data_IF_667941813152
#
_entry.id   IF_667941813152
#
_cell.length_a   1.000
_cell.length_b   1.000
_cell.length_c   1.000
_cell.angle_alpha   90.00
_cell.angle_beta   90.00
_cell.angle_gamma   90.00
#
_symmetry.space_group_name_H-M   'P 1'
#
loop_
_entity.id
_entity.type
_entity.pdbx_description
1 polymer ?
#
# COMPACT_ATOMS: atom_id res chain seq x y z
N UNK A 1 -17.88 -21.53 25.17
CA UNK A 1 -17.91 -20.20 23.84
C UNK A 1 -19.31 -20.11 23.71
N UNK A 2 -19.53 -21.68 23.46
CA UNK A 2 -21.25 -21.03 23.07
C UNK A 2 -22.54 -20.30 23.78
N UNK A 3 -22.07 -20.36 24.84
CA UNK A 3 -23.30 -19.46 26.12
C UNK A 3 -22.73 -17.91 26.11
N UNK A 4 -21.91 -17.34 25.90
CA UNK A 4 -21.28 -16.34 25.21
C UNK A 4 -21.69 -15.63 24.19
N UNK A 5 -21.28 -16.49 23.59
CA UNK A 5 -22.47 -16.30 21.43
C UNK A 5 -23.52 -15.68 21.25
N UNK A 6 -24.21 -16.57 22.52
CA UNK A 6 -25.95 -16.64 22.83
C UNK A 6 -26.51 -15.38 23.16
N UNK A 7 -25.48 -15.00 24.48
CA UNK A 7 -25.77 -13.86 25.19
C UNK A 7 -25.33 -12.79 24.46
N UNK A 8 -24.42 -12.91 23.37
CA UNK A 8 -24.05 -11.08 22.87
C UNK A 8 -25.10 -11.22 22.04
N UNK A 9 -25.51 -12.29 20.87
CA UNK A 9 -26.58 -12.03 20.02
C UNK A 9 -28.21 -11.53 20.75
N UNK A 10 -28.61 -12.04 21.85
CA UNK A 10 -30.00 -11.82 22.83
C UNK A 10 -29.71 -10.65 23.28
N UNK A 11 -28.84 -9.96 23.78
CA UNK A 11 -28.62 -8.33 24.07
C UNK A 11 -28.56 -7.36 22.88
N UNK A 12 -27.95 -8.33 21.71
CA UNK A 12 -27.98 -7.04 20.13
C UNK A 12 -29.54 -6.99 19.89
N UNK A 13 -29.87 -8.37 19.52
CA UNK A 13 -31.67 -8.20 19.43
C UNK A 13 -32.14 -7.48 20.05
N UNK A 14 -32.06 -7.55 21.84
CA UNK A 14 -33.04 -6.45 22.64
C UNK A 14 -32.54 -5.43 22.43
N UNK A 15 -31.57 -4.79 22.42
CA UNK A 15 -31.15 -3.59 21.82
C UNK A 15 -31.85 -2.88 20.47
N UNK A 16 -31.76 -3.91 20.02
CA UNK A 16 -33.00 -2.92 18.75
C UNK A 16 -34.17 -3.58 18.38
N UNK A 17 -34.78 -3.17 20.27
CA UNK A 17 -36.34 -3.93 20.43
C UNK A 17 -36.53 -3.09 21.19
N UNK A 18 -36.31 -1.41 21.46
CA UNK A 18 -37.25 -0.34 22.24
C UNK A 18 -38.08 -0.02 21.67
N UNK A 19 -38.76 0.47 22.73
CA UNK A 19 -40.28 0.87 22.31
C UNK A 19 -40.63 2.32 21.82
N UNK A 20 -41.59 2.25 20.93
CA UNK A 20 -42.48 3.57 20.30
C UNK A 20 -42.83 4.23 21.55
N UNK A 21 -42.49 5.37 21.75
CA UNK A 21 -43.19 6.11 22.75
C UNK A 21 -43.71 7.78 21.93
N UNK A 22 -44.78 8.15 22.52
CA UNK A 22 -45.61 9.33 21.36
C UNK A 22 -45.27 10.58 21.69
N UNK A 23 -44.96 11.62 20.67
CA UNK A 23 -44.51 13.22 20.84
C UNK A 23 -45.06 13.66 21.95
N UNK A 24 -44.32 14.95 21.30
CA UNK A 24 -45.06 16.39 21.90
C UNK A 24 -44.62 16.96 22.89
N UNK A 25 -43.77 17.76 23.81
CA UNK A 25 -43.92 19.08 24.08
C UNK A 25 -41.76 19.33 24.62
N UNK A 26 -41.91 20.74 24.13
CA UNK A 26 -41.12 21.69 24.69
C UNK A 26 -40.89 22.68 23.50
N UNK A 27 -42.08 23.57 23.06
CA UNK A 27 -41.80 24.86 22.93
C UNK A 27 -41.38 25.70 24.47
N UNK A 28 -40.10 26.12 24.25
CA UNK A 28 -40.54 27.18 25.42
C UNK A 28 -40.08 28.58 25.01
N UNK A 29 -41.08 29.66 25.23
CA UNK A 29 -40.87 30.67 24.77
C UNK A 29 -39.50 31.07 25.47
N UNK A 30 -38.65 32.25 24.75
CA UNK A 30 -37.76 33.19 25.43
C UNK A 30 -38.66 34.55 25.04
N UNK A 31 -39.65 34.72 26.34
CA UNK A 31 -40.32 36.12 26.24
C UNK A 31 -38.86 37.07 26.64
N UNK A 32 -39.20 38.74 26.21
CA UNK A 32 -38.48 39.71 26.27
C UNK A 32 -38.76 40.68 27.67
N UNK A 33 -37.48 40.35 28.46
CA UNK A 33 -37.61 41.26 29.93
C UNK A 33 -37.38 42.25 29.78
N UNK A 34 -37.73 43.35 31.15
CA UNK A 34 -38.54 45.01 31.02
C UNK A 34 -37.57 45.51 31.07
N UNK A 35 -37.71 46.78 30.85
CA UNK A 35 -36.69 48.12 30.58
C UNK A 35 -36.88 48.63 32.27
N UNK A 36 -35.75 49.16 32.43
CA UNK A 36 -35.77 50.54 33.78
C UNK A 36 -35.31 51.42 32.94
N UNK A 37 -35.33 53.09 33.29
CA UNK A 37 -34.92 53.84 32.31
C UNK A 37 -34.13 54.47 33.31
N UNK A 38 -33.81 56.30 33.42
CA UNK A 38 -32.53 56.72 33.54
C UNK A 38 -32.28 57.58 34.68
N UNK A 39 -31.04 57.74 34.37
CA UNK A 39 -30.41 58.64 35.78
C UNK A 39 -28.98 59.37 35.26
N UNK A 40 -28.90 60.63 35.56
CA UNK A 40 -28.34 61.86 35.32
C UNK A 40 -27.19 62.48 35.97
N UNK A 41 -26.53 62.65 35.00
CA UNK A 41 -25.20 63.94 35.21
C UNK A 41 -24.09 63.40 36.94
N UNK A 42 -22.74 63.71 36.17
CA UNK A 42 -21.48 64.55 36.33
C UNK A 42 -20.92 64.08 37.77
N UNK A 43 -19.91 63.25 38.10
CA UNK A 43 -18.69 63.47 38.48
C UNK A 43 -17.31 62.91 38.07
N UNK A 44 -16.55 63.49 38.67
CA UNK A 44 -15.04 63.52 37.55
C UNK A 44 -14.63 62.39 37.78
N UNK A 45 -13.03 62.13 36.72
CA UNK A 45 -12.49 61.57 36.63
C UNK A 45 -11.50 61.46 37.75
N UNK A 46 -10.76 60.59 38.27
CA UNK A 46 -9.38 60.85 38.11
C UNK A 46 -8.54 58.97 37.98
N UNK A 47 -7.25 59.55 37.05
CA UNK A 47 -6.25 58.99 35.71
C UNK A 47 -6.29 57.07 36.62
N UNK A 48 -6.20 56.79 35.44
CA UNK A 48 -5.34 55.34 34.54
C UNK A 48 -4.55 54.75 35.94
N UNK A 49 -4.76 53.73 35.19
CA UNK A 49 -4.01 52.23 35.09
C UNK A 49 -4.09 51.90 33.78
N UNK A 50 -2.73 51.84 32.93
CA UNK A 50 -2.29 50.96 31.91
C UNK A 50 -3.16 49.74 30.88
N UNK A 51 -4.34 49.87 30.79
CA UNK A 51 -4.60 48.60 30.27
C UNK A 51 -4.02 47.89 28.93
N UNK A 52 -3.34 46.45 29.43
CA UNK A 52 -2.29 45.55 28.67
C UNK A 52 -3.60 44.86 27.99
N UNK A 53 -3.30 44.61 26.48
CA UNK A 53 -1.97 44.63 25.79
C UNK A 53 -2.26 45.84 24.56
N UNK A 54 -0.88 46.52 24.03
CA UNK A 54 -1.24 47.25 22.91
C UNK A 54 -1.63 47.19 22.22
N UNK A 55 -2.07 48.29 21.76
CA UNK A 55 -2.79 48.62 20.28
C UNK A 55 -2.27 47.62 18.62
N UNK A 56 -2.93 46.28 18.68
CA UNK A 56 -2.27 45.60 17.88
C UNK A 56 -1.83 46.54 16.78
N UNK A 57 -0.61 46.28 15.82
CA UNK A 57 0.19 47.18 15.20
C UNK A 57 -0.21 47.13 13.99
N UNK A 58 -1.53 47.02 13.38
CA UNK A 58 -2.11 46.78 12.13
C UNK A 58 -3.61 47.59 12.24
N UNK A 59 -3.73 48.51 13.73
CA UNK A 59 -4.37 49.59 13.28
C UNK A 59 -5.98 48.90 14.43
N UNK A 60 -7.03 49.84 14.52
CA UNK A 60 -8.25 48.94 15.05
C UNK A 60 -9.00 49.08 13.40
N UNK A 61 -9.78 47.83 12.88
CA UNK A 61 -10.40 48.07 11.80
C UNK A 61 -11.31 48.73 11.30
N UNK A 62 -11.42 49.15 10.70
CA UNK A 62 -12.32 50.86 10.33
C UNK A 62 -13.73 49.98 9.51
N UNK A 63 -14.60 51.00 9.82
CA UNK A 63 -15.92 50.93 9.44
C UNK A 63 -15.97 49.75 7.93
N UNK A 64 -15.24 50.07 6.97
CA UNK A 64 -15.19 49.60 5.40
C UNK A 64 -14.30 48.40 5.59
N UNK A 65 -13.79 47.90 6.46
CA UNK A 65 -12.98 46.84 6.56
C UNK A 65 -13.88 45.45 7.18
N UNK A 66 -14.66 46.36 8.18
CA UNK A 66 -15.25 45.30 8.45
C UNK A 66 -16.93 44.71 7.75
N UNK A 67 -17.27 45.69 6.29
CA UNK A 67 -18.01 45.69 5.83
C UNK A 67 -17.75 44.38 4.69
N UNK A 68 -16.35 44.81 4.45
CA UNK A 68 -15.17 43.40 3.24
C UNK A 68 -15.37 42.19 4.27
N UNK A 69 -15.92 41.75 5.34
CA UNK A 69 -15.18 40.60 5.95
C UNK A 69 -17.11 40.39 6.64
N UNK A 70 -18.41 40.89 6.21
CA UNK A 70 -19.60 40.91 6.26
C UNK A 70 -19.98 39.73 5.00
N UNK A 71 -19.35 39.49 4.90
CA UNK A 71 -20.16 38.12 3.82
C UNK A 71 -20.42 37.42 4.21
N UNK A 72 -21.94 37.38 4.32
CA UNK A 72 -23.29 36.17 4.74
C UNK A 72 -22.61 35.32 4.99
N UNK A 73 -22.86 34.30 6.18
CA UNK A 73 -22.98 32.81 5.90
C UNK A 73 -23.66 32.29 5.14
N UNK A 74 -23.04 31.43 4.15
CA UNK A 74 -23.36 30.15 3.08
C UNK A 74 -23.70 29.00 3.70
N UNK A 75 -25.33 28.78 3.80
CA UNK A 75 -25.90 27.58 4.68
C UNK A 75 -25.84 26.92 3.33
N UNK A 76 -25.55 26.11 2.93
CA UNK A 76 -25.37 24.92 2.25
C UNK A 76 -26.94 24.58 1.87
N UNK A 77 -26.89 24.40 0.74
CA UNK A 77 -29.04 23.50 0.81
C UNK A 77 -29.33 22.32 1.21
N UNK A 78 -28.26 21.73 1.63
CA UNK A 78 -28.27 20.29 2.06
C UNK A 78 -29.20 20.51 4.06
N UNK A 79 -28.72 21.37 4.47
CA UNK A 79 -29.10 21.90 5.64
C UNK A 79 -30.54 22.14 5.53
N UNK A 80 -30.97 23.03 4.93
CA UNK A 80 -32.16 23.23 4.70
C UNK A 80 -33.40 22.06 4.43
N UNK A 81 -33.11 21.33 3.95
CA UNK A 81 -34.48 20.65 3.21
C UNK A 81 -34.49 18.82 4.24
N UNK A 82 -35.43 18.59 4.93
CA UNK A 82 -35.53 16.91 4.64
C UNK A 82 -35.56 16.33 3.50
N UNK A 83 -34.55 15.33 3.87
CA UNK A 83 -34.03 13.50 2.73
C UNK A 83 -35.69 13.55 2.18
N UNK A 84 -35.97 13.44 0.95
CA UNK A 84 -37.21 12.40 0.23
C UNK A 84 -37.07 11.32 1.12
N UNK A 85 -37.92 10.74 1.63
CA UNK A 85 -38.52 9.05 1.80
C UNK A 85 -38.06 8.41 0.71
N UNK A 86 -36.94 7.50 0.90
CA UNK A 86 -36.39 6.93 -0.45
C UNK A 86 -38.05 5.75 -0.14
N UNK A 87 -38.41 4.88 -1.45
CA UNK A 87 -39.34 4.36 -1.58
C UNK A 87 -39.20 2.84 -0.98
N UNK A 88 -39.38 1.80 -0.65
CA UNK A 88 -39.02 0.63 -0.06
C UNK A 88 -39.48 -0.40 -0.91
N UNK A 89 -37.82 -1.10 -0.89
CA UNK A 89 -37.24 -1.89 -2.05
C UNK A 89 -38.76 -2.62 -2.40
N UNK A 90 -38.97 -3.18 -3.79
CA UNK A 90 -39.57 -4.02 -3.77
C UNK A 90 -39.83 -5.76 -3.14
N UNK A 91 -41.24 -6.25 -3.10
CA UNK A 91 -41.15 -7.54 -2.39
C UNK A 91 -40.01 -8.44 -2.95
N UNK A 92 -40.11 -8.51 -4.46
CA UNK A 92 -39.50 -9.42 -5.00
C UNK A 92 -37.75 -9.54 -5.62
N UNK A 93 -37.17 -8.27 -5.11
CA UNK A 93 -36.18 -7.99 -4.82
C UNK A 93 -35.57 -8.80 -3.48
N UNK A 94 -36.33 -8.25 -2.30
CA UNK A 94 -36.43 -8.45 -1.16
C UNK A 94 -36.42 -10.03 -0.87
N UNK A 95 -37.04 -10.85 -1.95
CA UNK A 95 -37.34 -12.18 -1.59
C UNK A 95 -36.27 -12.80 -2.26
N UNK A 96 -35.47 -11.85 -3.22
CA UNK A 96 -33.92 -12.85 -3.79
C UNK A 96 -32.90 -12.49 -3.64
N UNK A 97 -32.64 -11.27 -2.13
CA UNK A 97 -31.80 -10.73 -1.50
C UNK A 97 -31.92 -12.06 -0.27
N UNK A 98 -33.14 -12.22 0.05
CA UNK A 98 -32.97 -12.91 0.93
C UNK A 98 -32.55 -14.86 0.84
N UNK A 99 -33.14 -15.00 -0.24
CA UNK A 99 -32.36 -16.17 -0.49
C UNK A 99 -31.11 -16.27 -1.50
N UNK A 100 -30.48 -15.15 -1.98
CA UNK A 100 -29.31 -15.17 -2.07
C UNK A 100 -28.32 -15.11 -0.44
N UNK A 101 -28.49 -14.31 0.74
CA UNK A 101 -28.01 -14.78 1.79
C UNK A 101 -28.22 -15.52 2.53
N UNK A 102 -29.08 -16.46 2.09
CA UNK A 102 -29.91 -18.13 2.87
C UNK A 102 -28.81 -18.85 2.20
N UNK A 103 -28.12 -18.71 0.85
CA UNK A 103 -27.18 -19.70 0.05
C UNK A 103 -25.91 -19.18 0.57
N UNK A 104 -25.67 -17.75 0.63
CA UNK A 104 -24.63 -17.87 1.01
C UNK A 104 -23.79 -18.15 2.34
N UNK A 105 -25.04 -17.93 3.35
CA UNK A 105 -24.94 -18.53 4.84
C UNK A 105 -24.47 -20.27 4.93
N UNK A 106 -25.42 -20.91 4.17
CA UNK A 106 -25.29 -22.07 3.87
C UNK A 106 -23.84 -22.67 3.20
N UNK A 107 -23.23 -21.82 2.39
CA UNK A 107 -22.26 -22.42 2.06
C UNK A 107 -20.94 -21.81 2.77
N UNK A 108 -21.13 -20.94 3.51
CA UNK A 108 -20.19 -20.80 4.80
C UNK A 108 -20.60 -21.73 5.60
N UNK A 109 -21.46 -22.26 6.32
CA UNK A 109 -21.58 -23.77 7.15
C UNK A 109 -21.53 -24.24 6.33
N UNK A 110 -21.39 -24.83 5.13
CA UNK A 110 -20.95 -26.17 4.52
C UNK A 110 -19.03 -25.91 4.63
N UNK A 111 -18.52 -24.90 4.45
CA UNK A 111 -16.77 -24.61 4.32
C UNK A 111 -16.61 -24.63 5.48
N UNK A 112 -17.44 -24.43 6.66
CA UNK A 112 -16.87 -24.71 8.12
C UNK A 112 -16.72 -26.07 8.78
N UNK A 113 -17.70 -26.84 7.91
CA UNK A 113 -18.10 -27.92 8.31
C UNK A 113 -17.49 -28.96 7.68
N UNK A 114 -16.64 -28.32 7.00
CA UNK A 114 -15.50 -29.27 5.98
C UNK A 114 -14.16 -28.96 6.47
N UNK A 115 -13.92 -27.69 6.80
CA UNK A 115 -12.54 -27.65 7.61
C UNK A 115 -13.21 -28.50 9.36
N UNK A 116 -13.86 -28.52 9.84
CA UNK A 116 -14.02 -29.41 11.38
C UNK A 116 -14.43 -30.67 10.63
N UNK A 117 -14.90 -31.13 9.67
CA UNK A 117 -14.66 -32.70 9.09
C UNK A 117 -12.80 -33.05 9.21
N UNK A 118 -12.03 -32.07 8.51
CA UNK A 118 -10.64 -32.42 8.11
C UNK A 118 -10.02 -32.17 9.51
N UNK A 119 -10.14 -30.90 10.72
CA UNK A 119 -9.15 -31.29 11.95
C UNK A 119 -9.96 -32.57 12.39
N UNK A 120 -10.68 -32.93 12.52
CA UNK A 120 -11.47 -33.98 13.29
C UNK A 120 -10.83 -35.48 12.76
N UNK A 121 -10.81 -35.58 11.05
CA UNK A 121 -10.42 -36.83 10.89
C UNK A 121 -8.50 -36.77 10.71
N UNK A 122 -7.83 -35.90 10.88
CA UNK A 122 -6.18 -35.73 10.97
C UNK A 122 -5.70 -34.86 12.65
N UNK A 123 -6.26 -34.62 13.39
CA UNK A 123 -5.55 -35.02 14.51
C UNK A 123 -4.98 -36.31 15.39
N UNK A 124 -3.97 -36.28 14.82
CA UNK A 124 -2.80 -37.59 15.05
C UNK A 124 -2.62 -37.59 16.81
N UNK A 125 -3.21 -37.95 17.73
CA UNK A 125 -2.87 -38.67 18.99
C UNK A 125 -1.42 -38.42 19.51
N UNK A 126 -0.70 -37.54 19.60
CA UNK A 126 0.26 -37.41 20.64
C UNK A 126 0.00 -38.15 22.14
N UNK A 127 0.06 -39.30 22.31
CA UNK A 127 0.15 -40.15 23.84
C UNK A 127 1.34 -39.95 24.23
N UNK A 128 1.75 -39.72 25.17
CA UNK A 128 3.04 -39.43 25.96
C UNK A 128 2.87 -40.79 26.50
N UNK A 129 4.77 -40.62 26.33
CA UNK A 129 5.95 -41.43 26.98
C UNK A 129 7.17 -41.42 27.70
N UNK A 130 6.97 -40.95 28.74
CA UNK A 130 8.12 -40.28 29.71
C UNK A 130 9.71 -41.18 29.54
N UNK A 131 10.25 -40.42 30.26
CA UNK A 131 11.62 -40.53 30.90
C UNK A 131 12.85 -40.62 30.19
N UNK A 132 13.69 -39.60 30.50
CA UNK A 132 14.04 -39.25 31.75
C UNK A 132 15.16 -38.08 31.43
N UNK A 133 15.31 -36.83 32.30
CA UNK A 133 16.26 -36.52 33.30
C UNK A 133 17.55 -36.03 32.57
N UNK A 134 17.82 -34.88 32.96
CA UNK A 134 18.46 -33.80 34.22
C UNK A 134 18.67 -32.62 33.48
N UNK A 135 18.51 -31.63 34.03
CA UNK A 135 19.08 -30.61 35.03
C UNK A 135 19.95 -29.55 34.05
N UNK A 136 19.46 -28.10 35.19
CA UNK A 136 20.45 -26.89 34.76
C UNK A 136 20.98 -26.27 33.85
N UNK A 137 21.36 -24.70 33.87
CA UNK A 137 20.75 -23.85 33.98
C UNK A 137 21.00 -22.64 33.13
N UNK A 138 20.32 -21.52 33.40
CA UNK A 138 20.91 -19.93 32.65
C UNK A 138 22.52 -19.98 33.11
N UNK A 139 22.69 -18.71 31.96
CA UNK A 139 23.45 -17.61 31.97
C UNK A 139 23.70 -17.43 31.04
N UNK A 140 23.72 -16.13 30.35
CA UNK A 140 24.49 -15.31 29.71
C UNK A 140 26.21 -15.27 29.29
N UNK A 141 25.89 -14.65 28.48
CA UNK A 141 27.07 -13.41 27.46
C UNK A 141 26.82 -12.92 25.96
N UNK A 142 27.02 -11.87 25.81
CA UNK A 142 27.18 -11.01 24.57
C UNK A 142 28.62 -11.36 24.03
N UNK A 143 28.20 -11.08 22.76
CA UNK A 143 29.63 -10.79 22.02
C UNK A 143 30.20 -10.59 20.47
N UNK A 144 30.59 -9.76 20.13
CA UNK A 144 30.48 -9.39 18.97
C UNK A 144 31.67 -10.30 17.94
N UNK A 145 31.61 -9.65 16.47
CA UNK A 145 32.48 -9.68 15.94
C UNK A 145 32.93 -10.68 14.80
N UNK A 146 33.04 -10.74 13.69
CA UNK A 146 33.88 -10.48 12.23
C UNK A 146 34.50 -12.15 12.15
N UNK A 147 33.93 -12.76 10.38
CA UNK A 147 35.19 -12.03 9.56
C UNK A 147 34.92 -13.65 8.33
N UNK A 148 34.75 -13.27 7.23
CA UNK A 148 34.72 -13.73 5.80
C UNK A 148 35.35 -15.22 5.90
N UNK A 149 34.95 -16.17 4.99
CA UNK A 149 35.57 -16.88 4.00
C UNK A 149 34.94 -17.93 3.33
N UNK A 150 34.59 -18.03 2.26
CA UNK A 150 33.81 -18.97 1.03
C UNK A 150 35.31 -19.53 0.92
N UNK A 151 35.27 -21.45 1.02
CA UNK A 151 35.11 -22.06 0.22
C UNK A 151 34.72 -23.83 0.06
N UNK A 152 34.19 -24.06 -0.25
CA UNK A 152 33.14 -25.26 0.26
C UNK A 152 34.09 -26.39 -0.14
N UNK A 153 34.96 -26.92 0.74
CA UNK A 153 35.53 -28.02 0.97
C UNK A 153 35.09 -29.30 2.37
N UNK A 154 34.45 -30.46 2.14
CA UNK A 154 34.25 -31.08 3.05
C UNK A 154 35.34 -31.85 3.52
N UNK A 155 35.88 -31.41 4.85
CA UNK A 155 36.75 -31.77 5.69
C UNK A 155 35.81 -32.70 6.65
N UNK A 156 36.58 -33.90 6.90
CA UNK A 156 36.21 -34.90 8.43
C UNK A 156 37.22 -34.21 9.42
N UNK A 157 36.13 -34.26 10.41
CA UNK A 157 37.13 -33.48 11.90
C UNK A 157 38.21 -34.35 12.09
N UNK A 158 39.19 -33.55 13.02
CA UNK A 158 40.25 -34.10 13.04
C UNK A 158 40.45 -35.04 14.58
N UNK A 159 41.07 -36.10 14.64
CA UNK A 159 40.94 -37.24 16.20
C UNK A 159 42.76 -36.63 16.31
N UNK A 160 42.62 -36.54 17.90
CA UNK A 160 43.92 -36.64 18.47
C UNK A 160 45.03 -37.37 18.15
N UNK A 161 46.17 -37.71 17.78
CA UNK A 161 47.51 -38.68 17.73
C UNK A 161 48.29 -38.05 18.47
N UNK A 162 49.13 -38.55 19.14
CA UNK A 162 50.48 -38.41 20.07
C UNK A 162 51.18 -37.13 19.82
N UNK A 163 51.28 -36.80 18.37
CA UNK A 163 52.04 -35.70 17.81
C UNK A 163 51.49 -34.31 17.26
N UNK A 164 50.30 -34.09 17.38
CA UNK A 164 49.60 -33.20 17.21
C UNK A 164 48.85 -33.10 15.98
N UNK A 165 47.65 -32.15 15.65
CA UNK A 165 46.60 -32.12 15.08
C UNK A 165 47.00 -31.93 13.80
N UNK A 166 47.01 -33.15 12.59
CA UNK A 166 47.00 -33.01 11.12
C UNK A 166 45.93 -33.37 10.75
N UNK A 167 45.13 -32.35 9.39
CA UNK A 167 44.07 -32.66 8.41
C UNK A 167 44.10 -32.98 7.65
N UNK A 168 44.06 -34.78 6.97
CA UNK A 168 44.13 -34.84 5.62
C UNK A 168 43.16 -34.74 4.70
N UNK A 169 43.81 -34.17 3.74
CA UNK A 169 42.83 -33.91 2.63
C UNK A 169 43.39 -34.68 1.79
N UNK A 170 42.44 -35.32 1.33
CA UNK A 170 42.43 -36.23 0.13
C UNK A 170 42.12 -35.76 -1.38
N UNK A 171 42.77 -35.55 -2.38
CA UNK A 171 42.26 -34.95 -3.65
C UNK A 171 41.86 -36.59 -3.98
N UNK A 172 40.92 -36.11 -4.66
CA UNK A 172 40.32 -37.63 -5.46
C UNK A 172 40.97 -37.46 -7.01
N UNK A 173 41.42 -38.63 -8.06
CA UNK A 173 42.17 -38.39 -8.90
C UNK A 173 40.67 -38.73 -10.24
N UNK A 174 41.08 -38.05 -10.93
CA UNK A 174 40.23 -38.65 -12.51
C UNK A 174 40.27 -40.32 -12.64
N UNK A 175 39.47 -40.64 -13.17
CA UNK A 175 39.53 -42.02 -14.06
C UNK A 175 39.89 -41.47 -15.67
N UNK A 176 41.15 -42.14 -15.60
CA UNK A 176 41.89 -42.66 -16.93
C UNK A 176 40.15 -43.31 -18.09
N UNK A 177 40.67 -43.00 -19.13
CA UNK A 177 40.43 -43.83 -20.33
C UNK A 177 40.65 -44.78 -20.58
N UNK A 178 39.68 -45.82 -20.36
CA UNK A 178 40.31 -47.00 -21.47
C UNK A 178 39.58 -46.95 -22.97
N UNK A 179 39.43 -47.75 -23.80
CA UNK A 179 39.66 -47.68 -25.36
C UNK A 179 39.14 -48.63 -25.73
N UNK A 180 38.27 -48.75 -26.97
CA UNK A 180 38.04 -49.94 -28.22
C UNK A 180 36.84 -50.72 -28.31
N UNK A 181 36.33 -50.42 -29.58
CA UNK A 181 35.48 -51.40 -29.68
C UNK A 181 34.04 -51.22 -30.77
N UNK A 182 34.04 -51.00 -31.86
CA UNK A 182 33.66 -50.38 -33.09
C UNK A 182 31.73 -51.51 -33.29
N UNK A 183 31.20 -50.64 -33.33
CA UNK A 183 29.82 -51.24 -34.29
C UNK A 183 28.62 -50.04 -34.42
N UNK A 184 28.61 -50.03 -35.83
CA UNK A 184 27.10 -49.27 -36.48
C UNK A 184 26.28 -49.82 -36.01
N UNK A 185 25.18 -48.74 -35.88
CA UNK A 185 24.05 -48.43 -35.98
C UNK A 185 23.54 -47.25 -36.05
N UNK A 186 22.83 -46.58 -37.07
CA UNK A 186 22.11 -45.26 -37.56
C UNK A 186 20.74 -45.56 -36.32
N UNK A 187 20.94 -43.82 -35.93
CA UNK A 187 19.54 -43.32 -35.51
C UNK A 187 18.35 -43.69 -35.73
N UNK A 188 17.57 -44.32 -35.44
CA UNK A 188 16.15 -44.22 -35.64
C UNK A 188 15.45 -43.01 -35.15
N UNK A 189 14.74 -42.14 -35.99
CA UNK A 189 14.07 -41.12 -35.36
C UNK A 189 13.14 -41.70 -34.57
N UNK A 190 13.25 -41.68 -33.18
CA UNK A 190 11.83 -41.74 -32.36
C UNK A 190 11.59 -39.97 -32.19
N UNK A 191 10.21 -39.69 -32.11
CA UNK A 191 10.01 -38.18 -31.86
C UNK A 191 10.24 -37.96 -30.64
N UNK A 192 11.20 -36.68 -31.04
CA UNK A 192 11.45 -35.92 -29.58
C UNK A 192 10.38 -34.73 -29.62
N UNK A 193 9.38 -35.21 -29.01
CA UNK A 193 8.22 -34.46 -28.42
C UNK A 193 9.26 -33.37 -27.57
N UNK A 194 9.82 -32.27 -27.54
CA UNK A 194 10.05 -31.10 -26.74
C UNK A 194 9.56 -31.89 -25.01
N UNK A 195 9.88 -32.22 -24.20
CA UNK A 195 9.61 -32.25 -23.25
C UNK A 195 9.63 -30.49 -22.47
N UNK A 196 8.16 -30.52 -22.07
CA UNK A 196 8.05 -29.09 -21.25
C UNK A 196 9.02 -28.23 -20.94
N UNK A 197 9.82 -27.52 -20.97
CA UNK A 197 10.80 -26.85 -20.77
C UNK A 197 10.84 -26.54 -19.40
N UNK A 198 11.21 -27.39 -18.52
CA UNK A 198 11.72 -27.52 -17.31
C UNK A 198 12.53 -25.98 -16.44
N UNK A 199 11.09 -25.71 -15.61
CA UNK A 199 10.96 -24.39 -15.68
C UNK A 199 12.20 -24.35 -14.63
N UNK A 200 13.63 -23.32 -15.41
CA UNK A 200 14.67 -23.49 -14.11
C UNK A 200 14.77 -22.21 -13.26
N UNK A 201 14.08 -22.90 -11.95
CA UNK A 201 14.31 -22.22 -10.91
C UNK A 201 15.30 -21.93 -10.58
N UNK A 202 15.53 -20.70 -9.94
CA UNK A 202 17.13 -20.00 -10.34
C UNK A 202 17.14 -18.65 -9.68
N UNK A 203 18.11 -18.53 -8.77
CA UNK A 203 18.29 -16.89 -8.51
C UNK A 203 18.20 -16.04 -9.75
N UNK A 204 16.97 -14.76 -9.22
CA UNK A 204 16.78 -13.75 -9.79
C UNK A 204 17.94 -12.64 -10.21
N UNK A 205 18.71 -12.85 -11.26
CA UNK A 205 20.39 -12.21 -11.27
C UNK A 205 19.51 -10.46 -11.04
N UNK A 206 18.77 -10.00 -11.54
CA UNK A 206 17.86 -8.97 -11.15
C UNK A 206 18.09 -8.49 -10.20
N UNK A 207 17.44 -8.88 -9.53
CA UNK A 207 17.37 -8.76 -7.69
C UNK A 207 18.90 -8.85 -7.15
N UNK A 208 20.28 -9.35 -8.05
CA UNK A 208 21.36 -8.95 -7.30
C UNK A 208 21.99 -8.55 -8.34
N UNK A 209 22.07 -7.04 -8.74
CA UNK A 209 22.56 -6.12 -9.39
C UNK A 209 24.19 -6.34 -9.14
N UNK A 210 24.58 -5.84 -10.01
CA UNK A 210 26.68 -5.68 -9.88
C UNK A 210 26.10 -3.64 -9.65
N UNK A 211 26.51 -3.25 -8.50
CA UNK A 211 26.85 -2.42 -8.52
C UNK A 211 27.12 -1.09 -8.91
N UNK A 212 26.61 0.08 -9.43
CA UNK A 212 27.13 1.06 -10.95
C UNK A 212 27.45 2.21 -10.18
N UNK A 213 28.48 3.19 -10.65
CA UNK A 213 28.20 4.55 -10.38
C UNK A 213 27.17 5.41 -10.37
N UNK A 214 27.08 6.11 -9.65
CA UNK A 214 25.98 7.07 -9.71
C UNK A 214 25.87 7.95 -11.18
N UNK A 215 25.33 7.59 -12.10
CA UNK A 215 24.77 8.83 -13.33
C UNK A 215 23.90 9.51 -13.85
N UNK A 216 24.01 10.70 -13.13
CA UNK A 216 22.85 11.53 -13.55
C UNK A 216 22.00 11.49 -14.82
N UNK A 217 21.06 11.16 -15.33
CA UNK A 217 20.76 11.26 -16.88
C UNK A 217 19.78 12.36 -16.93
N UNK A 218 19.77 13.09 -17.68
CA UNK A 218 18.96 14.30 -18.17
C UNK A 218 17.60 13.30 -18.97
N UNK A 219 16.02 13.94 -18.75
CA UNK A 219 15.42 13.97 -19.48
C UNK A 219 14.88 14.67 -20.19
N UNK A 220 14.15 13.93 -21.85
CA UNK A 220 14.09 14.97 -22.63
C UNK A 220 13.13 15.86 -22.37
N UNK A 221 13.53 17.17 -23.07
CA UNK A 221 12.09 18.38 -23.12
C UNK A 221 10.71 18.28 -22.89
N UNK A 222 10.53 17.10 -23.80
CA UNK A 222 9.18 17.23 -24.38
C UNK A 222 8.69 16.01 -23.72
N UNK A 223 9.34 14.67 -23.00
CA UNK A 223 8.86 14.46 -21.75
C UNK A 223 8.64 14.87 -20.52
N UNK A 224 9.23 15.59 -20.15
CA UNK A 224 9.17 16.70 -19.08
C UNK A 224 8.12 17.79 -19.38
N UNK A 225 7.93 18.22 -20.17
CA UNK A 225 6.54 19.26 -20.73
C UNK A 225 5.48 18.40 -20.63
N UNK A 226 5.70 16.72 -21.40
CA UNK A 226 4.38 15.85 -21.23
C UNK A 226 3.62 16.13 -19.99
N UNK A 227 4.63 15.23 -18.86
CA UNK A 227 4.34 14.84 -17.65
C UNK A 227 4.44 16.11 -16.89
N UNK A 228 4.58 16.84 -16.74
CA UNK A 228 4.58 18.69 -15.79
C UNK A 228 2.72 18.84 -16.22
N UNK A 229 2.74 18.58 -17.48
CA UNK A 229 0.98 19.19 -17.90
C UNK A 229 -0.08 17.91 -17.26
N UNK A 230 0.36 16.37 -17.01
CA UNK A 230 -0.59 15.49 -16.74
C UNK A 230 -0.71 16.50 -15.08
N UNK A 231 0.17 16.38 -14.47
CA UNK A 231 0.63 17.18 -13.15
C UNK A 231 0.18 18.16 -12.62
N UNK A 232 0.43 19.15 -13.28
CA UNK A 232 -0.74 20.23 -13.36
C UNK A 232 -2.22 20.74 -13.26
N UNK A 233 -2.90 19.68 -14.23
CA UNK A 233 -4.27 18.92 -13.93
C UNK A 233 -4.64 18.77 -12.59
N UNK A 234 -3.60 17.27 -12.63
CA UNK A 234 -3.59 16.60 -11.15
C UNK A 234 -3.82 17.49 -9.72
N UNK A 235 -2.69 18.91 -9.64
CA UNK A 235 -2.48 19.39 -8.81
C UNK A 235 -3.68 20.62 -8.79
N UNK A 236 -4.15 21.23 -9.55
CA UNK A 236 -5.36 22.14 -9.80
C UNK A 236 -6.42 21.86 -9.45
N UNK A 237 -6.69 19.68 -9.62
CA UNK A 237 -7.95 19.52 -8.92
C UNK A 237 -7.67 19.43 -8.03
N UNK A 238 -6.51 18.72 -7.04
CA UNK A 238 -6.31 18.31 -6.01
C UNK A 238 -6.58 19.97 -4.86
N UNK A 239 -5.93 21.08 -5.19
CA UNK A 239 -6.17 22.25 -4.60
C UNK A 239 -7.66 22.80 -4.42
N UNK A 240 -8.27 22.26 -5.65
CA UNK A 240 -10.03 22.60 -5.51
C UNK A 240 -10.93 21.70 -5.12
N UNK A 241 -11.00 20.45 -4.92
CA UNK A 241 -11.15 19.41 -4.30
C UNK A 241 -11.17 19.03 -3.13
N UNK A 242 -9.27 18.06 -3.37
CA UNK A 242 -8.89 17.39 -2.11
C UNK A 242 -7.55 18.25 -1.16
N UNK A 243 -7.70 18.92 -1.09
CA UNK A 243 -6.69 19.83 -0.28
C UNK A 243 -5.53 19.32 0.93
N UNK A 244 -6.39 18.41 1.43
CA UNK A 244 -5.38 17.31 2.46
C UNK A 244 -4.83 16.29 1.86
N UNK A 245 -5.29 16.06 0.56
CA UNK A 245 -4.16 14.85 -0.38
C UNK A 245 -3.64 15.65 -1.05
N UNK A 246 -3.88 17.17 -1.40
CA UNK A 246 -2.72 18.20 -1.94
C UNK A 246 -1.51 18.47 -1.65
N UNK A 247 -1.50 18.87 -0.06
CA UNK A 247 -0.43 18.82 1.05
C UNK A 247 0.59 17.94 1.40
N UNK A 248 -0.15 16.54 0.91
CA UNK A 248 0.84 15.27 1.14
C UNK A 248 2.14 15.15 0.32
N UNK A 249 1.75 16.05 -0.82
CA UNK A 249 2.91 15.87 -2.00
C UNK A 249 4.22 16.60 -1.60
N UNK A 250 5.54 15.58 -2.14
CA UNK A 250 6.39 16.15 -1.31
C UNK A 250 6.97 17.65 -2.65
N UNK A 251 7.78 17.82 -2.45
CA UNK A 251 8.74 18.95 -3.45
C UNK A 251 9.81 17.90 -4.39
N UNK A 252 10.31 18.28 -5.19
CA UNK A 252 11.27 17.90 -6.51
C UNK A 252 12.15 16.67 -5.75
N UNK A 253 12.34 15.47 -6.30
CA UNK A 253 13.23 14.76 -6.24
C UNK A 253 14.83 15.48 -6.67
N UNK A 254 15.82 14.78 -5.85
CA UNK A 254 17.50 15.71 -6.44
C UNK A 254 17.62 14.47 -8.06
N UNK A 255 18.07 15.13 -8.97
CA UNK A 255 18.52 14.03 -9.96
C UNK A 255 19.86 13.11 -9.08
N UNK A 256 20.50 13.58 -8.86
CA UNK A 256 21.42 12.48 -7.50
C UNK A 256 20.74 11.30 -6.79
N UNK A 257 19.61 11.88 -6.28
CA UNK A 257 19.35 10.87 -5.76
C UNK A 257 18.91 9.50 -6.77
N UNK A 258 17.73 9.99 -7.59
CA UNK A 258 17.26 9.15 -8.45
C UNK A 258 18.76 8.35 -9.20
N UNK A 259 19.87 8.90 -9.64
CA UNK A 259 21.09 8.07 -10.01
C UNK A 259 21.48 7.29 -9.29
N UNK A 260 21.41 7.40 -7.74
CA UNK A 260 21.89 6.65 -6.88
C UNK A 260 20.99 5.09 -6.80
N UNK A 261 19.30 5.44 -6.26
CA UNK A 261 18.78 4.32 -6.62
C UNK A 261 18.96 3.91 -7.52
N UNK A 262 18.96 4.29 -8.81
CA UNK A 262 19.04 3.62 -10.25
C UNK A 262 20.42 2.44 -10.71
N UNK A 263 21.83 3.28 -9.72
CA UNK A 263 22.64 2.30 -9.72
C UNK A 263 22.67 1.34 -8.46
N UNK A 264 21.93 1.67 -7.48
CA UNK A 264 21.69 0.29 -6.23
C UNK A 264 21.00 -0.62 -6.82
N UNK A 265 19.78 -0.44 -7.91
CA UNK A 265 18.58 -1.00 -8.28
C UNK A 265 19.40 -1.78 -8.92
N UNK A 266 20.62 -1.79 -10.09
CA UNK A 266 20.68 -1.95 -11.13
C UNK A 266 19.34 -1.81 -12.58
N UNK A 267 18.85 -1.08 -12.27
CA UNK A 267 17.43 -0.86 -13.32
C UNK A 267 17.68 0.84 -13.89
N UNK A 268 17.13 1.31 -15.05
CA UNK A 268 17.03 2.25 -15.04
C UNK A 268 15.20 3.02 -15.21
N UNK A 269 15.22 4.42 -14.52
CA UNK A 269 13.49 4.34 -14.45
C UNK A 269 13.29 5.14 -15.65
N UNK A 270 12.27 4.21 -16.09
CA UNK A 270 11.68 4.72 -17.49
C UNK A 270 11.29 6.65 -16.99
N UNK A 271 11.37 7.44 -18.28
CA UNK A 271 11.57 8.71 -18.63
C UNK A 271 10.93 9.17 -18.01
N UNK A 272 9.55 9.11 -18.09
CA UNK A 272 8.38 9.69 -17.94
C UNK A 272 7.71 9.45 -15.90
N UNK A 273 8.40 8.40 -15.56
CA UNK A 273 9.01 7.82 -13.87
C UNK A 273 9.88 9.08 -13.14
N UNK A 274 10.94 8.70 -14.18
CA UNK A 274 11.95 9.84 -13.62
C UNK A 274 11.39 11.04 -13.61
N UNK A 275 11.01 11.27 -14.78
CA UNK A 275 10.63 12.99 -14.84
C UNK A 275 9.34 13.21 -13.68
N UNK A 276 8.20 12.57 -13.35
CA UNK A 276 7.19 12.44 -12.44
C UNK A 276 8.23 12.49 -10.71
N UNK A 277 8.93 11.80 -10.76
CA UNK A 277 9.97 12.36 -9.51
C UNK A 277 10.55 13.34 -9.31
N UNK A 278 11.15 13.71 -10.53
CA UNK A 278 11.73 14.94 -10.55
C UNK A 278 10.86 16.09 -10.50
N UNK A 279 9.36 15.64 -10.19
CA UNK A 279 8.29 17.06 -9.80
C UNK A 279 7.95 16.70 -8.23
N UNK A 280 7.67 15.59 -8.14
CA UNK A 280 6.92 15.49 -6.71
C UNK A 280 7.93 13.67 -6.38
N UNK A 281 8.88 14.05 -5.43
CA UNK A 281 9.45 12.92 -4.36
C UNK A 281 8.25 11.90 -3.67
N UNK A 282 7.48 11.62 -4.32
CA UNK A 282 6.15 10.72 -3.83
C UNK A 282 5.64 11.92 -2.91
N UNK A 283 4.55 11.26 -2.12
CA UNK A 283 4.03 11.76 -1.19
C UNK A 283 4.21 11.52 0.24
N UNK A 284 3.71 12.17 1.21
CA UNK A 284 4.02 11.66 2.81
C UNK A 284 2.55 11.88 3.47
N UNK A 285 2.55 11.03 4.57
CA UNK A 285 1.11 11.68 4.98
C UNK A 285 1.48 12.35 6.21
N UNK A 286 0.55 13.55 6.18
CA UNK A 286 0.51 14.97 6.78
C UNK A 286 -0.34 14.86 7.92
N UNK A 287 -0.52 14.86 9.36
CA UNK A 287 -1.57 14.98 10.12
C UNK A 287 -3.23 13.66 9.68
N UNK A 288 -2.90 13.13 9.75
CA UNK A 288 -3.42 11.73 9.75
C UNK A 288 -4.07 11.11 8.17
N UNK A 289 -4.01 12.18 6.75
CA UNK A 289 -4.17 12.21 5.94
C UNK A 289 -3.43 11.23 4.86
N UNK A 290 -3.95 10.24 4.50
CA UNK A 290 -2.60 9.34 3.68
C UNK A 290 -2.21 9.61 2.65
N UNK A 291 -1.00 10.02 2.39
CA UNK A 291 -0.24 10.21 1.08
C UNK A 291 -1.10 10.15 -0.44
N UNK A 292 -0.34 11.16 -0.77
CA UNK A 292 -1.01 11.13 -2.32
C UNK A 292 -0.78 10.00 -2.88
N UNK A 293 -1.96 9.23 -3.80
CA UNK A 293 -1.35 7.88 -4.48
C UNK A 293 -2.06 8.10 -5.71
N UNK A 294 -2.03 6.90 -6.42
CA UNK A 294 -2.87 6.49 -8.12
C UNK A 294 -3.33 5.07 -7.31
N UNK A 295 -5.17 5.23 -7.69
CA UNK A 295 -5.32 3.86 -7.62
C UNK A 295 -5.41 3.11 -5.94
N UNK A 296 -5.98 3.58 -5.41
CA UNK A 296 -5.33 3.44 -3.81
C UNK A 296 -3.87 3.55 -3.54
N UNK A 297 -3.25 3.37 -4.02
CA UNK A 297 -1.61 3.56 -3.89
C UNK A 297 -0.62 4.29 -3.33
N UNK A 298 -0.30 4.49 -2.03
CA UNK A 298 0.84 6.30 -2.02
C UNK A 298 1.51 6.28 -2.90
N UNK A 299 2.08 7.53 -3.65
CA UNK A 299 3.10 7.35 -4.24
C UNK A 299 4.57 7.35 -3.38
N UNK A 300 5.80 6.83 -3.66
CA UNK A 300 6.83 6.46 -3.29
C UNK A 300 7.40 7.35 -3.81
N UNK A 301 8.45 8.11 -2.73
CA UNK A 301 9.91 9.03 -3.20
C UNK A 301 10.53 7.76 -3.46
N UNK A 302 11.78 8.40 -4.23
CA UNK A 302 12.97 7.94 -4.44
C UNK A 302 13.68 6.59 -3.34
N UNK A 303 13.77 7.19 -2.45
CA UNK A 303 14.51 6.40 -1.30
C UNK A 303 12.96 4.99 -0.91
N UNK A 304 12.35 5.29 -0.95
CA UNK A 304 11.21 4.59 -0.82
C UNK A 304 10.82 3.98 -1.45
N UNK A 305 10.92 4.33 -3.09
CA UNK A 305 10.87 2.53 -3.97
C UNK A 305 12.60 1.61 -3.86
N UNK A 306 13.29 2.56 -3.80
CA UNK A 306 14.66 1.67 -3.33
C UNK A 306 14.74 0.64 -2.59
N UNK A 307 14.05 0.74 -1.43
CA UNK A 307 13.88 0.36 -0.45
C UNK A 307 13.01 -1.02 -0.58
N UNK A 308 11.95 -0.39 -0.75
CA UNK A 308 10.49 -1.47 -1.26
C UNK A 308 11.22 -2.46 -2.51
N UNK A 309 12.04 -2.18 -3.03
CA UNK A 309 12.88 -3.25 -4.18
C UNK A 309 13.86 -4.17 -3.62
N UNK A 310 14.30 -3.54 -2.47
CA UNK A 310 15.15 -4.66 -1.90
C UNK A 310 14.70 -5.06 -0.71
N UNK A 311 13.87 -4.97 -0.32
CA UNK A 311 13.46 -5.73 0.48
C UNK A 311 12.43 -7.01 -0.10
N UNK A 312 11.69 -6.69 -1.12
CA UNK A 312 10.97 -7.26 -1.64
C UNK A 312 11.73 -8.92 -2.76
N UNK A 313 12.97 -7.90 -3.22
CA UNK A 313 14.35 -8.75 -3.54
C UNK A 313 14.71 -9.83 -2.26
N UNK A 314 14.59 -9.41 -1.34
CA UNK A 314 15.06 -10.28 -0.12
C UNK A 314 13.75 -10.99 0.50
N UNK A 315 12.76 -11.18 0.36
CA UNK A 315 12.10 -11.67 0.59
C UNK A 315 11.54 -12.96 -0.83
N UNK A 316 11.87 -12.47 -1.88
CA UNK A 316 11.81 -13.29 -2.75
C UNK A 316 12.93 -12.81 -3.96
N UNK A 317 14.11 -13.77 -4.56
CA UNK A 317 14.75 -12.90 -4.83
C UNK A 317 15.29 -14.61 -6.09
N UNK A 318 14.52 -15.44 -5.91
CA UNK A 318 13.99 -16.04 -7.30
C UNK A 318 13.45 -16.19 -8.27
N UNK A 319 13.61 -16.73 -9.29
CA UNK A 319 12.84 -16.93 -10.60
C UNK A 319 12.39 -18.18 -10.77
N UNK A 320 10.53 -18.30 -10.47
CA UNK A 320 9.73 -19.21 -10.65
C UNK A 320 9.35 -19.59 -11.97
N UNK A 321 9.72 -19.05 -13.40
CA UNK A 321 9.65 -19.11 -14.35
C UNK A 321 9.73 -18.46 -15.42
N UNK A 322 9.40 -18.53 -16.25
CA UNK A 322 9.58 -17.99 -17.70
C UNK A 322 9.00 -16.21 -18.10
N UNK A 323 8.24 -16.01 -17.81
CA UNK A 323 7.62 -14.81 -17.47
C UNK A 323 7.39 -13.95 -16.17
N UNK A 324 8.70 -12.99 -16.36
CA UNK A 324 8.56 -12.62 -14.75
C UNK A 324 7.47 -11.29 -14.12
N UNK A 325 6.62 -11.44 -15.17
CA UNK A 325 5.28 -10.42 -14.94
C UNK A 325 4.14 -12.02 -14.84
N UNK A 326 4.25 -12.77 -14.59
CA UNK A 326 3.28 -13.91 -13.88
C UNK A 326 4.55 -14.52 -12.46
N UNK A 327 5.38 -13.93 -12.33
CA UNK A 327 6.05 -14.31 -10.81
C UNK A 327 5.47 -13.72 -9.54
N UNK A 328 5.41 -13.65 -8.66
CA UNK A 328 5.43 -13.07 -7.17
C UNK A 328 5.95 -11.86 -7.15
N UNK A 329 7.68 -11.78 -7.46
CA UNK A 329 8.14 -10.59 -7.55
C UNK A 329 9.44 -10.68 -8.72
N UNK A 330 9.78 -10.25 -9.15
CA UNK A 330 10.59 -10.03 -10.14
C UNK A 330 11.48 -8.59 -10.40
N UNK A 331 13.25 -8.51 -10.02
CA UNK A 331 14.21 -7.26 -10.03
C UNK A 331 13.81 -6.68 -10.77
N UNK A 332 13.22 -6.74 -11.99
CA UNK A 332 13.04 -6.03 -12.94
C UNK A 332 11.83 -5.40 -12.57
N UNK A 333 11.25 -5.39 -11.58
CA UNK A 333 10.29 -4.45 -11.38
C UNK A 333 10.30 -3.11 -10.55
N UNK A 334 10.06 -1.72 -11.13
CA UNK A 334 10.38 -0.63 -10.30
C UNK A 334 9.16 -0.29 -9.26
N UNK A 335 8.97 -0.58 -8.46
CA UNK A 335 7.77 -0.15 -7.18
C UNK A 335 7.52 1.33 -7.11
N UNK A 336 6.30 2.15 -7.47
CA UNK A 336 6.19 3.10 -7.22
C UNK A 336 5.31 3.95 -6.52
N UNK A 337 4.29 2.50 -6.32
CA UNK A 337 3.16 3.03 -5.24
C UNK A 337 2.64 1.74 -4.73
N UNK A 338 2.08 2.35 -3.13
CA UNK A 338 2.50 1.26 -1.94
C UNK A 338 0.99 1.35 -1.50
N UNK A 339 -0.24 0.22 -1.17
CA UNK A 339 -1.37 0.62 -0.18
C UNK A 339 -0.98 -0.03 0.82
N UNK A 340 0.24 0.37 1.74
CA UNK A 340 0.49 -0.15 3.04
C UNK A 340 0.42 -1.76 3.27
N UNK A 341 -0.11 -2.68 2.86
CA UNK A 341 -0.39 -3.86 3.24
C UNK A 341 0.45 -4.76 2.93
N UNK A 342 1.22 -4.84 1.81
CA UNK A 342 2.07 -5.04 0.92
C UNK A 342 1.75 -5.75 -0.50
N UNK A 343 0.97 -4.85 -1.14
CA UNK A 343 0.37 -4.68 -2.37
C UNK A 343 1.41 -3.32 -2.99
N UNK A 344 1.72 -3.33 -4.62
CA UNK A 344 2.61 -2.33 -4.89
C UNK A 344 2.33 -2.02 -6.65
N UNK A 345 1.79 -0.51 -7.09
CA UNK A 345 1.98 -0.22 -7.93
C UNK A 345 3.64 -0.24 -8.77
N UNK A 346 3.71 -1.28 -9.94
CA UNK A 346 5.05 -1.40 -10.24
C UNK A 346 5.04 -1.07 -12.22
N UNK A 347 6.31 -0.39 -12.63
CA UNK A 347 6.67 -0.31 -13.75
C UNK A 347 7.64 -1.64 -13.93
N UNK A 348 7.16 -2.30 -15.10
CA UNK A 348 8.46 -3.19 -15.88
C UNK A 348 9.42 -2.29 -16.18
N UNK A 349 10.49 -2.11 -15.89
CA UNK A 349 11.70 -1.72 -16.52
C UNK A 349 12.24 -1.70 -17.96
N UNK A 350 11.59 -2.87 -18.46
CA UNK A 350 12.02 -3.54 -20.12
C UNK A 350 10.44 -3.09 -20.78
N UNK A 351 9.52 -3.59 -20.77
CA UNK A 351 8.31 -3.08 -21.22
C UNK A 351 7.44 -1.90 -20.83
N UNK A 352 7.93 -1.25 -19.60
CA UNK A 352 7.55 0.14 -19.65
C UNK A 352 6.21 0.30 -18.98
N UNK A 353 5.09 -0.55 -18.85
CA UNK A 353 3.93 -0.81 -18.80
C UNK A 353 3.48 -0.64 -17.57
N UNK A 354 2.84 0.01 -16.46
CA UNK A 354 2.27 -0.05 -15.02
C UNK A 354 1.79 -1.74 -15.20
N UNK A 355 2.16 -2.49 -13.71
CA UNK A 355 1.23 -3.33 -12.94
C UNK A 355 1.23 -3.21 -11.65
N UNK A 356 0.65 -4.14 -11.11
CA UNK A 356 0.28 -4.17 -9.72
C UNK A 356 0.93 -5.54 -9.28
N UNK A 357 1.36 -5.78 -8.30
CA UNK A 357 1.88 -6.76 -7.30
C UNK A 357 0.73 -7.13 -6.33
N UNK A 358 0.25 -8.37 -6.41
CA UNK A 358 -0.63 -9.18 -5.45
C UNK A 358 0.51 -10.02 -4.24
N UNK A 359 0.35 -9.35 -3.41
CA UNK A 359 1.46 -10.03 -2.06
C UNK A 359 0.53 -11.58 -1.89
N UNK A 360 -0.31 -12.14 -1.96
CA UNK A 360 -1.05 -13.38 -1.87
C UNK A 360 -0.82 -14.07 -3.47
N UNK A 361 -0.50 -13.13 -4.37
CA UNK A 361 -0.70 -13.63 -5.40
C UNK A 361 -0.08 -13.32 -6.29
N UNK A 362 0.07 -13.25 -8.06
CA UNK A 362 0.99 -12.88 -8.64
C UNK A 362 0.78 -11.54 -9.29
N UNK A 363 1.76 -10.73 -10.51
CA UNK A 363 1.76 -9.97 -10.92
C UNK A 363 0.67 -9.38 -11.55
N UNK A 364 0.18 -8.54 -12.07
CA UNK A 364 -1.02 -8.20 -12.92
C UNK A 364 -0.52 -6.88 -13.36
N UNK A 365 -0.73 -7.06 -14.91
CA UNK A 365 -0.70 -5.67 -16.27
C UNK A 365 -1.87 -4.94 -16.79
N UNK A 366 -2.80 -5.49 -15.60
CA UNK A 366 -3.99 -5.05 -16.40
C UNK A 366 -4.72 -4.70 -15.37
N UNK A 367 -4.16 -3.58 -14.27
CA UNK A 367 -4.60 -2.78 -13.52
C UNK A 367 -6.12 -2.45 -13.84
N UNK A 368 -7.24 -2.35 -12.50
CA UNK A 368 -8.32 -2.32 -13.13
C UNK A 368 -9.12 -3.15 -14.03
N UNK A 369 -8.68 -3.87 -14.87
CA UNK A 369 -8.97 -4.53 -15.93
C UNK A 369 -8.85 -4.19 -17.11
N UNK A 370 -7.56 -2.67 -17.04
CA UNK A 370 -7.37 -2.18 -18.87
C UNK A 370 -5.09 -2.41 -18.18
N UNK A 371 -5.09 -2.42 -19.74
CA UNK A 371 -3.68 -2.10 -19.80
C UNK A 371 -3.21 -0.61 -19.72
N UNK A 372 -2.05 -0.11 -18.94
CA UNK A 372 -1.41 1.12 -18.43
C UNK A 372 -0.02 1.13 -19.20
N UNK A 373 0.22 1.88 -20.53
CA UNK A 373 1.22 1.62 -21.00
C UNK A 373 2.32 2.13 -20.45
N UNK A 374 1.89 3.20 -19.95
CA UNK A 374 3.60 4.12 -19.29
C UNK A 374 3.03 4.81 -18.17
N UNK A 375 3.83 5.27 -17.22
CA UNK A 375 3.50 5.80 -15.92
C UNK A 375 2.79 7.04 -16.46
N UNK A 376 3.11 7.87 -17.67
CA UNK A 376 2.48 8.95 -18.01
C UNK A 376 1.19 8.69 -18.58
N UNK A 377 1.06 7.67 -19.63
CA UNK A 377 -0.60 6.92 -19.39
C UNK A 377 -1.60 7.19 -18.18
N UNK A 378 -0.90 6.51 -17.09
CA UNK A 378 -1.28 6.58 -15.86
C UNK A 378 -1.92 7.95 -15.40
N UNK A 379 -0.99 8.74 -15.62
CA UNK A 379 -0.71 10.23 -15.05
C UNK A 379 -1.95 10.77 -15.80
N UNK A 380 -1.83 10.43 -17.17
CA UNK A 380 -3.01 11.13 -17.97
C UNK A 380 -4.48 10.75 -17.71
N UNK A 381 -4.38 9.12 -17.22
CA UNK A 381 -6.14 8.66 -17.35
C UNK A 381 -6.47 9.06 -16.18
N UNK A 382 -5.60 9.08 -14.71
CA UNK A 382 -6.02 9.48 -13.88
C UNK A 382 -6.50 11.27 -13.56
N UNK A 383 -5.77 12.15 -14.68
CA UNK A 383 -6.20 13.21 -14.43
C UNK A 383 -7.33 13.47 -15.60
N UNK A 384 -7.71 12.76 -16.31
CA UNK A 384 -9.21 12.26 -17.09
C UNK A 384 -9.59 12.14 -16.45
N UNK A 385 -9.97 11.07 -15.27
CA UNK A 385 -10.91 10.61 -14.61
C UNK A 385 -11.33 11.69 -13.41
N UNK A 386 -10.15 12.11 -12.91
CA UNK A 386 -10.52 13.45 -12.03
C UNK A 386 -11.37 14.64 -12.44
N UNK A 387 -10.82 15.15 -13.76
CA UNK A 387 -11.14 16.30 -14.46
C UNK A 387 -12.76 15.97 -14.26
N UNK A 388 -12.89 14.68 -15.06
CA UNK A 388 -14.42 14.23 -15.98
C UNK A 388 -15.29 13.49 -14.83
N UNK A 389 -15.05 13.00 -13.86
CA UNK A 389 -15.32 11.80 -12.66
C UNK A 389 -15.87 10.64 -13.58
N UNK A 390 -14.84 10.09 -14.16
CA UNK A 390 -14.71 8.92 -14.70
C UNK A 390 -14.12 7.74 -14.01
N UNK A 391 -13.37 6.95 -14.32
CA UNK A 391 -12.58 5.64 -13.96
C UNK A 391 -11.65 5.26 -14.57
N UNK A 392 -10.27 4.61 -13.93
CA UNK A 392 -8.90 4.24 -14.74
C UNK A 392 -9.46 2.72 -13.94
N UNK A 393 -9.72 1.75 -15.35
CA UNK A 393 -10.42 0.42 -15.26
C UNK A 393 -11.68 0.77 -14.18
N UNK A 394 -11.57 -0.15 -13.33
CA UNK A 394 -12.79 0.04 -11.99
C UNK A 394 -12.34 0.66 -11.29
N UNK A 395 -11.44 1.81 -10.71
CA UNK A 395 -11.12 2.53 -9.88
C UNK A 395 -11.79 4.02 -10.28
N UNK A 396 -12.25 4.23 -9.42
CA UNK A 396 -13.26 5.75 -9.46
C UNK A 396 -12.52 7.07 -8.57
N UNK A 397 -12.08 8.11 -8.43
CA UNK A 397 -11.69 8.87 -7.59
C UNK A 397 -12.88 9.85 -7.36
N UNK A 398 -12.63 9.68 -5.70
CA UNK A 398 -14.10 9.97 -4.18
C UNK A 398 -13.39 11.49 -3.69
N UNK A 399 -13.98 12.27 -3.40
CA UNK A 399 -13.52 13.06 -2.42
C UNK A 399 -14.44 12.68 -0.84
N UNK A 400 -13.37 12.69 0.07
CA UNK A 400 -14.05 12.27 1.64
C UNK A 400 -13.26 13.51 2.28
N UNK A 401 -14.03 14.40 3.06
CA UNK A 401 -13.32 15.37 3.89
C UNK A 401 -11.76 16.08 3.49
N UNK A 402 -11.89 16.33 1.89
CA UNK A 402 -10.89 16.72 0.92
C UNK A 402 -9.54 15.88 0.97
N UNK A 403 -10.33 14.87 1.26
CA UNK A 403 -9.09 13.65 0.88
C UNK A 403 -9.38 12.78 -0.45
N UNK A 404 -8.59 12.79 -1.41
CA UNK A 404 -8.54 11.96 -2.45
C UNK A 404 -8.73 10.24 -1.82
N UNK A 405 -9.49 9.52 -2.38
CA UNK A 405 -10.05 8.30 -2.18
C UNK A 405 -10.08 7.74 -3.92
N UNK A 406 -10.17 6.37 -3.75
CA UNK A 406 -10.98 5.64 -5.00
C UNK A 406 -11.48 4.19 -4.67
N UNK A 407 -12.63 4.62 -5.11
CA UNK A 407 -13.63 3.52 -5.26
C UNK A 407 -13.28 2.51 -6.12
N UNK A 408 -13.85 1.24 -5.78
CA UNK A 408 -13.66 0.35 -6.94
C UNK A 408 -15.45 0.12 -7.46
N UNK A 409 -15.66 0.18 -8.90
CA UNK A 409 -16.88 0.12 -9.31
C UNK A 409 -17.19 -0.98 -10.02
N UNK A 410 -18.31 -1.63 -9.85
CA UNK A 410 -18.37 -2.95 -10.49
C UNK A 410 -19.20 -2.76 -11.99
#
# INVERSE_FOLDING_TARGET
MAAAVAAIVVAVLRLRRSPTLPGAALRTEIAPGPGAAPRSEAEAVPALSPQWPPAPILGTPTADDLKHYATGAYIPRFLTGAPPSRAPLDDATRRRLTRWGAVAVALCLLVLAAQVLETSTFSKDETTASSQGEEYTEEHFLGAGNLDVLDGRDCIPASPGPDGWSAVCKKEAEPERAGSGGGENAPTFQDLVPAPEEQVEGPDTDCAPVVRTPAARKVSPRVTRAVNRQWARIERWLKANAPASRRTLRGPARARTIAVAEAQMGLRFPNDLRASLLRHNGAAAVGGTWPFGFLSNGFLGVREIRDTWRGLCEVDGESEGSDPRTEWWDGRMIPFGSDGSGNHLVVDSVRRDVGETDHEGQMSFTLGGVPIRSHYALLKAVADAMETGGAVGYWKPGVTEGELDWDVVD
#
